data_IF_669063122552
#
_entry.id   IF_669063122552
#
_cell.length_a   1.000
_cell.length_b   1.000
_cell.length_c   1.000
_cell.angle_alpha   90.00
_cell.angle_beta   90.00
_cell.angle_gamma   90.00
#
_symmetry.space_group_name_H-M   'P 1'
#
loop_
_entity.id
_entity.type
_entity.pdbx_description
1 polymer ?
#
# COMPACT_ATOMS: atom_id res chain seq x y z
N UNK A 1 3.71 4.61 -40.97
CA UNK A 1 4.62 3.71 -39.88
C UNK A 1 5.14 5.11 -38.94
N UNK A 2 3.93 5.55 -37.63
CA UNK A 2 4.21 6.24 -36.34
C UNK A 2 3.49 5.59 -35.50
N UNK A 3 2.85 4.17 -35.34
CA UNK A 3 2.14 3.85 -34.30
C UNK A 3 2.99 3.21 -33.25
N UNK A 4 4.65 2.44 -34.29
CA UNK A 4 5.23 1.42 -32.63
C UNK A 4 5.94 2.69 -31.96
N UNK A 5 6.82 3.42 -32.20
CA UNK A 5 7.40 4.21 -30.92
C UNK A 5 6.39 4.81 -29.47
N UNK A 6 5.27 4.93 -29.75
CA UNK A 6 4.50 5.30 -29.04
C UNK A 6 4.03 4.16 -27.81
N UNK A 7 4.35 2.44 -29.00
CA UNK A 7 4.08 1.13 -27.76
C UNK A 7 5.23 0.90 -26.85
N UNK A 8 6.47 1.18 -27.88
CA UNK A 8 7.83 1.00 -27.06
C UNK A 8 7.99 1.88 -26.23
N UNK A 9 7.54 2.58 -26.04
CA UNK A 9 7.77 3.35 -24.64
C UNK A 9 7.36 3.57 -23.22
N UNK A 10 6.27 2.98 -24.04
CA UNK A 10 4.51 2.45 -22.66
C UNK A 10 5.55 1.42 -22.30
N UNK A 11 5.72 0.67 -23.18
CA UNK A 11 6.52 -1.13 -22.79
C UNK A 11 7.69 -0.89 -21.58
N UNK A 12 8.94 -0.10 -22.77
CA UNK A 12 9.99 -0.07 -21.66
C UNK A 12 9.50 0.99 -20.02
N UNK A 13 9.01 1.58 -20.48
CA UNK A 13 7.88 2.07 -18.94
C UNK A 13 7.62 0.96 -17.89
N UNK A 14 7.13 0.59 -18.46
CA UNK A 14 6.36 -0.90 -17.69
C UNK A 14 7.40 -1.83 -17.08
N UNK A 15 8.67 -2.09 -18.47
CA UNK A 15 9.27 -3.11 -18.11
C UNK A 15 10.34 -2.58 -16.73
N UNK A 16 10.52 -1.16 -17.29
CA UNK A 16 11.76 -0.51 -15.82
C UNK A 16 11.00 -0.16 -14.71
N UNK A 17 9.44 -0.61 -14.45
CA UNK A 17 8.79 -0.41 -13.31
C UNK A 17 8.79 -1.77 -12.49
N UNK A 18 8.71 -2.76 -13.42
CA UNK A 18 8.79 -3.99 -12.75
C UNK A 18 10.48 -4.57 -12.31
N UNK A 19 11.52 -4.30 -13.06
CA UNK A 19 12.59 -4.42 -12.34
C UNK A 19 12.69 -3.31 -11.15
N UNK A 20 12.76 -2.32 -10.71
CA UNK A 20 12.67 -2.30 -9.30
C UNK A 20 12.00 -2.63 -8.33
N UNK A 21 11.40 -3.63 -8.27
CA UNK A 21 10.76 -4.59 -7.47
C UNK A 21 11.41 -5.77 -7.15
N UNK A 22 12.21 -5.96 -8.00
CA UNK A 22 13.07 -7.12 -7.90
C UNK A 22 14.78 -6.52 -7.55
N UNK A 23 14.66 -5.53 -7.23
CA UNK A 23 16.66 -5.23 -7.39
C UNK A 23 16.87 -4.95 -6.14
N UNK A 24 16.40 -4.47 -5.50
CA UNK A 24 16.07 -3.44 -4.27
C UNK A 24 15.24 -4.41 -2.71
N UNK A 25 14.64 -4.93 -2.11
CA UNK A 25 14.04 -5.02 -1.17
C UNK A 25 14.23 -3.75 -0.24
N UNK A 26 15.10 -3.50 0.22
CA UNK A 26 15.15 -2.18 1.12
C UNK A 26 14.66 -0.94 0.79
N UNK A 27 14.67 -0.89 -0.43
CA UNK A 27 14.45 0.29 -0.99
C UNK A 27 12.65 0.42 -2.14
N UNK A 28 12.07 -1.05 -1.65
CA UNK A 28 10.33 -0.75 -2.36
C UNK A 28 9.91 0.51 -1.48
N UNK A 29 9.36 1.26 -2.61
CA UNK A 29 9.02 2.31 -2.19
C UNK A 29 7.54 2.53 -3.11
N UNK A 30 6.33 2.52 -2.81
CA UNK A 30 4.80 2.47 -3.46
C UNK A 30 5.01 3.64 -4.02
N UNK A 31 4.13 3.05 -5.22
CA UNK A 31 4.17 3.95 -6.80
C UNK A 31 2.31 4.21 -6.71
N UNK A 32 2.56 5.33 -6.20
CA UNK A 32 1.03 6.40 -5.87
C UNK A 32 0.85 7.10 -7.90
N UNK A 33 -0.43 6.96 -7.83
CA UNK A 33 -1.12 7.36 -8.95
C UNK A 33 -0.99 9.14 -8.35
N UNK A 34 -0.75 9.99 -9.84
CA UNK A 34 -1.03 11.18 -9.34
C UNK A 34 -2.12 11.80 -10.68
N UNK A 35 -2.86 12.86 -9.76
CA UNK A 35 -3.42 13.74 -11.09
C UNK A 35 -3.04 14.48 -11.71
N UNK A 36 -3.68 14.48 -12.81
CA UNK A 36 -2.98 15.91 -13.79
C UNK A 36 -2.77 17.10 -12.90
N UNK A 37 -3.65 17.64 -11.45
CA UNK A 37 -3.01 18.75 -10.83
C UNK A 37 -2.30 18.29 -10.00
N UNK A 38 -1.90 17.13 -10.24
CA UNK A 38 -0.51 16.70 -8.71
C UNK A 38 -0.83 16.13 -7.76
N UNK A 39 -2.03 16.21 -7.42
CA UNK A 39 -2.55 15.45 -6.55
C UNK A 39 -2.50 13.83 -6.19
N UNK A 40 -1.97 13.35 -5.06
CA UNK A 40 -1.69 12.09 -5.26
C UNK A 40 -2.96 10.99 -4.84
N UNK A 41 -3.05 9.77 -5.83
CA UNK A 41 -4.21 8.84 -5.65
C UNK A 41 -3.41 7.18 -5.00
N UNK A 42 -3.31 7.14 -3.71
CA UNK A 42 -3.41 6.15 -3.29
C UNK A 42 -3.98 4.87 -3.61
N UNK A 43 -5.23 5.64 -3.58
CA UNK A 43 -6.04 4.06 -3.39
C UNK A 43 -5.84 3.02 -4.67
N UNK A 44 -5.27 3.51 -5.75
CA UNK A 44 -5.08 1.90 -6.49
C UNK A 44 -4.19 1.18 -6.05
N UNK A 45 -3.01 1.90 -5.05
CA UNK A 45 -1.96 1.23 -4.55
C UNK A 45 -2.86 0.40 -3.21
N UNK A 46 -3.16 1.07 -2.58
CA UNK A 46 -3.89 0.48 -1.18
C UNK A 46 -4.70 -0.65 -1.77
N UNK A 47 -5.77 -0.60 -2.72
CA UNK A 47 -6.67 -1.93 -3.60
C UNK A 47 -5.87 -2.87 -3.79
N UNK A 48 -4.83 -2.69 -4.47
CA UNK A 48 -3.83 -3.81 -5.07
C UNK A 48 -3.29 -5.01 -3.65
N UNK A 49 -2.47 -4.17 -2.67
CA UNK A 49 -2.29 -4.91 -1.80
C UNK A 49 -3.17 -5.17 -0.74
N UNK A 50 -4.39 -4.59 -0.52
CA UNK A 50 -5.38 -5.60 0.18
C UNK A 50 -5.99 -6.68 -0.96
N UNK A 51 -5.98 -6.40 -2.13
CA UNK A 51 -6.65 -7.22 -3.12
C UNK A 51 -5.74 -9.07 -2.59
N UNK A 52 -4.21 -8.79 -2.59
CA UNK A 52 -3.11 -9.62 -2.25
C UNK A 52 -3.49 -10.14 -0.89
N UNK A 53 -4.03 -9.48 -0.11
CA UNK A 53 -4.28 -9.76 1.86
C UNK A 53 -5.30 -10.63 1.35
N UNK A 54 -6.74 -10.54 0.51
CA UNK A 54 -7.51 -11.19 0.35
C UNK A 54 -7.36 -12.88 -0.04
N UNK A 55 -6.09 -13.07 -0.57
CA UNK A 55 -5.82 -14.28 -1.09
C UNK A 55 -5.09 -15.33 -0.06
N UNK A 56 -4.90 -14.57 1.20
CA UNK A 56 -4.28 -15.09 2.24
C UNK A 56 -4.87 -14.95 3.57
N UNK A 57 -5.86 -14.15 4.06
CA UNK A 57 -6.81 -14.67 5.02
C UNK A 57 -6.33 -14.75 6.14
N UNK A 58 -6.35 -16.03 5.95
CA UNK A 58 -5.91 -17.04 7.44
C UNK A 58 -4.41 -16.43 7.84
N UNK A 59 -3.36 -16.20 7.04
CA UNK A 59 -2.20 -15.83 7.39
C UNK A 59 -2.04 -14.07 8.01
N UNK A 60 -2.78 -13.38 7.32
CA UNK A 60 -3.33 -12.06 7.87
C UNK A 60 -4.04 -11.78 9.36
N UNK A 61 -4.80 -12.63 9.41
CA UNK A 61 -5.73 -13.05 10.41
C UNK A 61 -5.49 -12.35 11.74
N UNK A 62 -4.43 -12.31 12.32
CA UNK A 62 -3.73 -11.51 13.45
C UNK A 62 -3.72 -10.12 13.14
N UNK A 63 -3.23 -9.45 11.54
CA UNK A 63 -3.18 -7.87 11.28
C UNK A 63 -4.89 -8.19 11.18
N UNK A 64 -5.64 -8.20 10.56
CA UNK A 64 -6.91 -7.94 10.31
C UNK A 64 -8.08 -8.01 11.30
N UNK A 65 -7.70 -8.55 12.88
CA UNK A 65 -8.30 -8.88 14.12
C UNK A 65 -8.48 -7.18 14.42
N UNK A 66 -10.16 -6.78 14.46
CA UNK A 66 -9.91 -5.18 14.57
C UNK A 66 -9.51 -4.97 16.29
N UNK A 67 -9.51 -5.52 16.77
CA UNK A 67 -8.86 -5.45 18.72
C UNK A 67 -7.33 -5.49 18.95
N UNK A 68 -6.87 -6.11 17.63
CA UNK A 68 -5.32 -6.27 18.15
C UNK A 68 -4.80 -5.05 17.67
N UNK A 69 -3.70 -5.08 18.73
CA UNK A 69 -2.71 -3.85 18.39
C UNK A 69 -1.81 -3.61 17.35
N UNK A 70 -1.68 -4.86 16.34
CA UNK A 70 -1.27 -5.07 14.99
C UNK A 70 -2.33 -4.20 14.01
N UNK A 71 -3.37 -4.34 14.03
CA UNK A 71 -4.46 -4.05 13.29
C UNK A 71 -3.98 -2.75 13.07
N UNK A 72 -3.55 -1.74 14.21
CA UNK A 72 -3.33 -0.45 13.68
C UNK A 72 -2.23 0.08 12.29
N UNK A 73 -1.35 -1.12 12.46
CA UNK A 73 -0.12 -1.04 11.40
C UNK A 73 -0.69 -1.19 10.30
N UNK A 74 -1.66 -1.40 9.56
CA UNK A 74 -2.69 -1.47 8.33
C UNK A 74 -3.52 0.00 7.95
N UNK A 75 -3.59 0.31 9.20
CA UNK A 75 -4.38 1.78 9.37
C UNK A 75 -4.30 2.60 8.22
N UNK A 76 -3.09 3.01 7.46
CA UNK A 76 -2.70 3.80 6.60
C UNK A 76 -3.24 3.08 5.20
N UNK A 77 -2.95 1.55 5.12
CA UNK A 77 -3.64 1.22 3.92
C UNK A 77 -5.08 1.39 3.62
N UNK A 78 -5.45 0.56 4.73
CA UNK A 78 -7.20 0.28 4.91
C UNK A 78 -7.95 1.65 4.80
N UNK A 79 -7.70 2.65 5.50
CA UNK A 79 -8.09 4.30 5.38
C UNK A 79 -8.70 4.33 3.56
N UNK A 80 -7.55 4.01 2.49
CA UNK A 80 -8.02 4.34 1.27
C UNK A 80 -8.55 2.99 0.30
N UNK A 81 -9.22 1.83 1.41
CA UNK A 81 -9.63 0.86 0.90
C UNK A 81 -11.29 0.81 0.96
N UNK A 82 -11.65 0.28 -0.14
CA UNK A 82 -13.11 0.22 0.01
C UNK A 82 -14.02 -1.35 0.35
N UNK A 83 -14.79 -1.63 0.63
CA UNK A 83 -15.18 -3.32 0.47
C UNK A 83 -15.71 -3.38 -0.76
N UNK A 84 -16.40 -4.92 -1.40
CA UNK A 84 -16.83 -5.29 -2.83
C UNK A 84 -18.22 -4.34 -2.54
N UNK A 85 -18.77 -3.84 -2.06
CA UNK A 85 -20.30 -2.97 -1.85
C UNK A 85 -19.76 -1.35 -2.19
N UNK A 86 -18.22 -1.26 -2.47
CA UNK A 86 -17.93 0.32 -2.82
C UNK A 86 -17.80 0.69 -0.62
N UNK A 87 -18.12 0.57 -0.37
CA UNK A 87 -18.20 0.86 1.23
C UNK A 87 -16.76 1.31 2.06
N UNK A 88 -16.26 2.02 2.68
CA UNK A 88 -15.01 2.24 3.30
C UNK A 88 -14.82 0.78 4.14
N UNK A 89 -13.43 0.45 4.18
CA UNK A 89 -13.34 -0.08 5.09
C UNK A 89 -12.68 -0.35 6.77
N UNK A 90 -12.20 1.01 6.59
CA UNK A 90 -12.37 2.04 8.13
C UNK A 90 -13.44 2.92 7.94
N UNK A 91 -13.97 2.95 9.13
CA UNK A 91 -15.47 3.79 9.73
C UNK A 91 -14.21 5.17 9.09
N UNK A 92 -15.17 6.15 8.63
CA UNK A 92 -15.30 7.09 8.47
C UNK A 92 -14.56 8.14 9.29
N UNK A 93 -13.66 8.34 10.06
CA UNK A 93 -13.35 9.58 11.50
C UNK A 93 -14.29 10.61 11.18
N UNK A 94 -15.37 10.56 11.99
CA UNK A 94 -16.48 11.41 12.21
C UNK A 94 -15.77 12.71 11.34
N UNK A 95 -16.31 12.89 10.03
CA UNK A 95 -15.89 13.30 8.78
C UNK A 95 -16.23 15.38 9.48
N UNK A 96 -15.12 15.38 10.36
CA UNK A 96 -15.21 17.04 10.94
C UNK A 96 -13.90 17.78 9.30
N UNK A 97 -14.37 18.97 9.72
CA UNK A 97 -13.50 19.39 8.22
C UNK A 97 -12.20 19.19 8.95
N UNK A 98 -11.41 18.91 10.16
CA UNK A 98 -10.13 18.42 10.26
C UNK A 98 -9.79 17.71 10.09
N UNK A 99 -10.70 16.47 10.04
CA UNK A 99 -9.91 15.08 9.89
C UNK A 99 -9.75 14.44 8.28
N UNK A 100 -10.29 15.38 7.27
CA UNK A 100 -10.28 14.96 5.94
C UNK A 100 -8.35 15.17 5.57
N UNK A 101 -7.97 15.92 5.65
CA UNK A 101 -6.42 16.07 6.07
C UNK A 101 -5.69 15.37 6.22
N UNK A 102 -6.38 14.44 7.41
CA UNK A 102 -5.59 13.25 7.81
C UNK A 102 -5.86 11.87 7.25
N UNK A 103 -7.05 11.96 6.74
CA UNK A 103 -7.31 10.80 5.75
C UNK A 103 -6.46 10.86 4.06
N UNK A 104 -6.33 12.14 3.85
CA UNK A 104 -5.84 12.46 2.62
C UNK A 104 -4.25 12.05 2.65
N UNK A 105 -3.72 12.36 3.84
CA UNK A 105 -2.08 12.52 4.10
C UNK A 105 -1.98 10.89 4.43
N UNK A 106 -2.88 9.99 4.99
CA UNK A 106 -2.23 8.85 5.43
C UNK A 106 -0.92 7.85 4.65
N UNK A 107 -1.17 8.21 3.37
CA UNK A 107 -0.15 7.82 2.11
C UNK A 107 0.75 7.94 2.62
N UNK A 108 1.29 8.83 3.20
CA UNK A 108 2.43 9.37 3.86
C UNK A 108 3.52 8.33 4.47
N UNK A 109 2.47 7.28 4.99
CA UNK A 109 2.91 6.78 6.66
C UNK A 109 3.02 5.31 5.67
N UNK A 110 2.41 5.51 4.62
CA UNK A 110 2.39 3.59 4.09
C UNK A 110 3.84 3.06 3.45
N UNK A 111 4.92 3.70 3.21
CA UNK A 111 6.27 3.49 3.31
C UNK A 111 6.63 2.87 4.33
N UNK A 112 6.47 3.51 5.51
CA UNK A 112 6.76 3.19 7.03
C UNK A 112 6.14 1.86 7.45
N UNK A 113 4.97 2.08 6.83
CA UNK A 113 3.91 0.82 7.22
C UNK A 113 4.48 -0.77 6.22
N UNK A 114 4.78 -0.11 5.35
CA UNK A 114 5.34 -1.63 4.68
C UNK A 114 6.89 -2.53 4.94
N UNK A 115 7.42 -1.79 5.86
CA UNK A 115 8.33 -1.42 6.48
C UNK A 115 8.21 -2.45 7.51
N UNK A 116 7.66 -1.73 8.28
CA UNK A 116 6.99 -2.67 9.53
C UNK A 116 6.50 -3.80 9.31
N UNK A 117 5.15 -4.12 8.25
CA UNK A 117 4.95 -5.03 8.00
C UNK A 117 5.56 -6.43 7.41
N UNK A 118 6.85 -5.87 6.73
CA UNK A 118 8.06 -6.78 6.50
C UNK A 118 9.15 -7.32 7.86
N UNK A 119 9.17 -6.17 8.56
CA UNK A 119 9.74 -6.31 9.55
C UNK A 119 8.71 -8.02 10.77
N UNK A 120 7.82 -7.48 10.69
CA UNK A 120 6.76 -8.33 11.51
C UNK A 120 6.66 -9.72 10.70
N UNK A 121 6.74 -9.96 9.87
CA UNK A 121 7.13 -11.33 8.66
C UNK A 121 8.21 -11.84 8.09
N UNK A 122 8.94 -11.06 9.19
CA UNK A 122 10.11 -11.39 9.01
C UNK A 122 10.62 -12.48 10.30
N UNK A 123 11.21 -13.77 10.12
CA UNK A 123 11.76 -14.49 11.50
C UNK A 123 12.71 -13.66 12.09
N UNK A 124 12.81 -13.25 13.33
CA UNK A 124 13.86 -12.89 14.04
C UNK A 124 14.72 -13.76 14.00
N UNK A 125 15.73 -13.32 12.65
CA UNK A 125 16.74 -13.80 12.52
C UNK A 125 17.53 -13.64 13.56
N UNK A 126 17.68 -15.09 14.47
CA UNK A 126 18.25 -14.73 15.57
C UNK A 126 19.56 -13.79 16.04
N UNK A 127 19.23 -13.10 17.67
CA UNK A 127 20.20 -12.41 17.47
C UNK A 127 21.72 -13.28 17.57
N UNK A 128 22.50 -13.09 16.93
CA UNK A 128 23.60 -13.62 16.85
C UNK A 128 24.20 -13.56 18.19
N UNK A 129 24.28 -13.95 19.24
CA UNK A 129 25.50 -14.56 20.39
C UNK A 129 24.70 -13.30 21.14
N UNK A 130 24.86 -13.91 22.83
CA UNK A 130 25.68 -13.34 24.10
C UNK A 130 27.45 -13.18 24.00
#
# INVERSE_FOLDING_TARGET
>A
MHQDRHQDRHDAASYQRIEMITGRPESFEPLFVRSPDGEVDPQPWCMGFYAVMKLRLFVWSRLLSPNGTEHLMLRPILVHCIDDAGRPLLPPARRTLGTQPIVQNAWRDIPATVEALRQFWMPIRFKRGA
#
